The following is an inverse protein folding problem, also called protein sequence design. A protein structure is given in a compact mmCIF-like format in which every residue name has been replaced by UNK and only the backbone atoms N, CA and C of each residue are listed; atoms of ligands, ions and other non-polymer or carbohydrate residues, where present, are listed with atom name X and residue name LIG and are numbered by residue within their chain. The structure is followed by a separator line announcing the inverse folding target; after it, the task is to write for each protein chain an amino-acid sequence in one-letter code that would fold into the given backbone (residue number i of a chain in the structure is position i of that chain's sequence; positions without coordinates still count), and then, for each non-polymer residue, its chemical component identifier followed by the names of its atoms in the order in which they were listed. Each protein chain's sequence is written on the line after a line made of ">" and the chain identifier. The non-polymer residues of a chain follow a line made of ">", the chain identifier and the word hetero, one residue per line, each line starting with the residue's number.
data_IF_840887177818
#
_entry.id   IF_840887177818
#
_cell.length_a   1.000
_cell.length_b   1.000
_cell.length_c   1.000
_cell.angle_alpha   90.00
_cell.angle_beta   90.00
_cell.angle_gamma   90.00
#
_symmetry.space_group_name_H-M   'P 1'
#
loop_
_entity.id
_entity.type
_entity.pdbx_description
1 polymer ?
#
# COMPACT_ATOMS: atom_id res chain seq x y z
N UNK A 1 22.40 -2.87 -2.21
CA UNK A 1 21.87 -1.43 -0.93
C UNK A 1 21.04 -1.44 -0.35
N UNK A 2 20.98 -1.09 0.48
CA UNK A 2 18.94 -2.00 1.14
C UNK A 2 17.71 -2.37 0.56
N UNK A 3 17.52 -2.00 -0.50
CA UNK A 3 16.41 -1.62 -1.51
C UNK A 3 16.81 -2.75 -2.37
N UNK A 4 18.01 -3.28 -2.94
CA UNK A 4 18.31 -4.68 -3.32
C UNK A 4 17.60 -5.56 -2.79
N UNK A 5 18.23 -5.42 -1.51
CA UNK A 5 17.87 -6.68 -0.38
C UNK A 5 16.57 -6.80 0.01
N UNK A 6 15.97 -5.54 0.02
CA UNK A 6 14.35 -5.86 0.49
C UNK A 6 13.73 -6.41 -0.86
N UNK A 7 14.41 -6.12 -1.92
CA UNK A 7 13.24 -7.55 -3.36
C UNK A 7 13.31 -8.48 -3.52
N UNK A 8 14.25 -9.00 -2.34
CA UNK A 8 14.52 -10.83 -2.39
C UNK A 8 13.45 -10.88 -1.30
N UNK A 9 13.06 -9.74 -0.41
CA UNK A 9 11.68 -10.81 0.76
C UNK A 9 10.59 -10.46 0.57
N UNK A 10 10.07 -11.28 0.19
CA UNK A 10 8.43 -11.36 0.00
C UNK A 10 7.42 -10.12 1.28
N UNK A 11 6.92 -9.53 0.80
CA UNK A 11 6.18 -8.88 1.83
C UNK A 11 5.12 -9.90 2.20
N UNK A 12 5.13 -9.82 3.75
CA UNK A 12 4.12 -10.45 4.85
C UNK A 12 3.42 -10.61 4.59
N UNK A 13 2.00 -11.45 4.85
CA UNK A 13 1.12 -11.00 4.77
C UNK A 13 0.43 -10.68 6.32
N UNK A 14 -0.67 -9.69 5.87
CA UNK A 14 -0.94 -9.03 6.98
C UNK A 14 -2.30 -10.19 7.40
N UNK A 15 -2.15 -9.73 9.65
CA UNK A 15 -2.73 -10.65 10.17
C UNK A 15 -4.05 -9.78 10.70
N UNK A 16 -3.92 -8.51 10.60
CA UNK A 16 -5.36 -7.53 11.02
C UNK A 16 -5.80 -7.20 9.50
N UNK A 17 -7.12 -6.60 10.22
CA UNK A 17 -7.55 -5.69 9.49
C UNK A 17 -6.55 -4.72 8.85
N UNK A 18 -6.24 -4.32 7.16
CA UNK A 18 -5.09 -3.38 6.86
C UNK A 18 -5.83 -2.75 5.56
N UNK A 19 -5.81 -1.64 5.40
CA UNK A 19 -5.96 -0.65 4.12
C UNK A 19 -4.20 -0.33 3.72
N UNK A 20 -4.12 -0.39 2.23
CA UNK A 20 -3.31 -0.43 1.84
C UNK A 20 -3.20 0.96 0.96
N UNK A 21 -2.22 1.64 0.71
CA UNK A 21 -2.18 3.31 0.08
C UNK A 21 -0.65 2.96 -0.65
N UNK A 22 -0.80 3.31 -2.07
CA UNK A 22 0.68 2.98 -2.68
C UNK A 22 0.35 3.88 -3.76
N UNK A 23 1.52 4.64 -4.03
CA UNK A 23 1.60 5.66 -5.00
C UNK A 23 1.43 5.34 -6.69
N UNK A 24 0.37 5.44 -7.54
CA UNK A 24 0.39 4.75 -8.79
C UNK A 24 2.06 5.11 -9.73
N UNK A 25 2.35 6.33 -9.10
CA UNK A 25 3.83 6.63 -10.15
C UNK A 25 5.36 6.34 -9.10
N UNK A 26 4.64 5.46 -8.06
CA UNK A 26 6.09 4.78 -7.15
C UNK A 26 6.99 4.81 -7.78
N UNK A 27 8.21 5.09 -8.47
CA UNK A 27 9.38 4.66 -9.05
C UNK A 27 11.04 3.45 -8.36
N UNK A 28 10.53 3.94 -7.00
CA UNK A 28 11.10 3.32 -5.81
C UNK A 28 10.42 1.65 -5.77
N UNK A 29 9.03 1.10 -5.49
CA UNK A 29 8.67 0.23 -5.01
C UNK A 29 7.40 -0.39 -6.12
N UNK A 30 7.45 -1.21 -6.55
CA UNK A 30 6.61 -1.83 -7.84
C UNK A 30 5.10 -1.65 -6.72
N UNK A 31 3.92 -1.24 -7.82
CA UNK A 31 2.33 -1.46 -7.36
C UNK A 31 2.34 -2.76 -7.52
N UNK A 32 2.53 -3.73 -7.89
CA UNK A 32 2.26 -5.15 -8.19
C UNK A 32 2.83 -5.97 -6.73
N UNK A 33 3.73 -5.64 -6.26
CA UNK A 33 3.81 -6.14 -4.63
C UNK A 33 2.35 -5.78 -3.68
N UNK A 34 2.35 -5.08 -3.61
CA UNK A 34 0.92 -4.50 -2.77
C UNK A 34 -0.55 -4.97 -3.36
N UNK A 35 -0.35 -5.01 -4.76
CA UNK A 35 -1.41 -5.79 -5.72
C UNK A 35 -1.73 -7.43 -4.96
N UNK A 36 -0.28 -7.87 -5.33
CA UNK A 36 -0.06 -9.14 -4.71
C UNK A 36 -0.49 -9.49 -3.44
N UNK A 37 -0.17 -8.96 -2.39
CA UNK A 37 -0.67 -8.97 -1.11
C UNK A 37 -1.94 -8.83 -0.71
N UNK A 38 -2.85 -8.04 -1.41
CA UNK A 38 -4.01 -7.81 -1.62
C UNK A 38 -4.54 -9.00 -1.85
N UNK A 39 -4.17 -9.58 -3.40
CA UNK A 39 -4.66 -10.78 -3.56
C UNK A 39 -4.75 -11.90 -2.75
N UNK A 40 -3.67 -12.37 -2.31
CA UNK A 40 -3.17 -12.90 -1.19
C UNK A 40 -3.81 -13.01 0.04
N UNK A 41 -4.51 -11.94 0.86
CA UNK A 41 -4.40 -12.13 2.38
C UNK A 41 -6.07 -11.70 2.34
N UNK A 42 -6.89 -12.27 2.78
CA UNK A 42 -8.15 -11.36 2.98
C UNK A 42 -8.19 -10.29 4.22
N UNK A 43 -7.21 -9.84 4.71
CA UNK A 43 -7.44 -9.24 5.81
C UNK A 43 -6.89 -7.83 5.39
N UNK A 44 -6.66 -7.70 4.31
CA UNK A 44 -6.57 -6.69 3.09
C UNK A 44 -8.23 -6.18 2.85
N UNK A 45 -8.63 -5.07 3.19
CA UNK A 45 -9.46 -4.36 3.03
C UNK A 45 -10.09 -3.60 2.34
N UNK A 46 -8.88 -2.71 1.19
CA UNK A 46 -9.16 -2.14 0.28
C UNK A 46 -7.45 -1.98 -0.12
N UNK A 47 -7.42 -1.79 -1.43
CA UNK A 47 -6.11 -0.43 -2.11
C UNK A 47 -6.26 0.63 -2.57
N UNK A 48 -6.00 1.78 -2.11
CA UNK A 48 -6.05 3.05 -2.73
C UNK A 48 -4.67 3.36 -3.71
N UNK A 49 -4.99 3.50 -4.80
CA UNK A 49 -3.82 3.81 -5.39
C UNK A 49 -4.19 5.65 -6.19
N UNK A 50 -3.19 6.49 -5.57
CA UNK A 50 -3.52 8.02 -6.16
C UNK A 50 -2.01 8.26 -7.17
N UNK A 51 -2.76 8.67 -7.88
CA UNK A 51 -1.67 9.06 -8.97
C UNK A 51 -0.52 10.00 -8.15
N UNK A 52 0.55 9.62 -7.81
CA UNK A 52 1.46 10.41 -6.84
C UNK A 52 2.46 9.54 -6.68
N UNK A 53 3.38 9.47 -6.28
CA UNK A 53 4.70 8.93 -6.50
C UNK A 53 4.81 8.15 -4.92
N UNK A 54 6.12 7.73 -4.17
CA UNK A 54 6.82 7.03 -3.76
C UNK A 54 6.46 7.72 -2.79
N UNK A 55 6.63 9.04 -2.59
CA UNK A 55 6.15 9.73 -1.13
C UNK A 55 4.76 10.40 -0.64
N UNK A 56 3.86 10.01 -1.54
CA UNK A 56 2.13 10.35 -1.86
C UNK A 56 2.12 11.97 -0.96
N UNK A 57 2.95 12.94 -1.57
CA UNK A 57 3.31 14.14 -0.70
C UNK A 57 1.91 15.20 -1.50
N UNK A 58 1.57 15.31 -2.75
CA UNK A 58 0.01 15.42 -3.02
C UNK A 58 -1.38 14.74 -2.73
N UNK A 59 -0.92 13.59 -2.12
CA UNK A 59 -1.95 12.60 -1.59
C UNK A 59 -2.50 12.59 -0.48
N UNK A 60 -1.99 13.71 0.60
CA UNK A 60 -1.94 13.54 2.12
C UNK A 60 -3.90 13.46 2.55
N UNK A 61 -4.48 14.82 1.54
CA UNK A 61 -6.19 14.65 1.86
C UNK A 61 -6.76 13.10 1.17
N UNK A 62 -6.37 12.46 0.12
CA UNK A 62 -6.80 11.25 -0.68
C UNK A 62 -6.24 9.83 1.22
N UNK A 63 -5.67 10.26 1.58
CA UNK A 63 -4.79 9.34 2.96
C UNK A 63 -5.93 9.64 4.09
N UNK A 64 -6.37 10.45 4.29
CA UNK A 64 -7.17 10.78 5.34
C UNK A 64 -8.63 10.43 5.32
N UNK A 65 -9.12 10.12 4.01
CA UNK A 65 -10.28 9.90 3.68
C UNK A 65 -10.26 8.09 3.46
N UNK A 66 -9.25 7.81 3.37
CA UNK A 66 -8.92 6.07 3.35
C UNK A 66 -8.90 5.79 4.96
N UNK A 67 -8.45 6.74 5.83
CA UNK A 67 -8.26 6.10 7.68
C UNK A 67 -9.64 6.54 7.91
N UNK A 68 -10.32 7.18 7.36
CA UNK A 68 -12.08 7.43 8.31
C UNK A 68 -12.55 5.78 7.99
N UNK A 69 -12.59 5.57 6.70
CA UNK A 69 -12.76 3.85 6.48
C UNK A 69 -12.37 2.89 7.62
N UNK A 70 -11.40 3.27 8.02
CA UNK A 70 -11.24 1.93 9.12
C UNK A 70 -11.75 2.35 9.90
N UNK A 71 -11.75 3.66 10.39
CA UNK A 71 -12.21 3.74 11.80
C UNK A 71 -13.94 3.39 11.81
N UNK A 72 -14.46 2.85 10.74
CA UNK A 72 -15.94 2.57 10.75
C UNK A 72 -16.05 1.47 10.68
N UNK A 73 -15.66 0.62 11.19
CA UNK A 73 -15.44 -0.80 11.41
C UNK A 73 -15.38 -1.43 12.95
#
# INVERSE_FOLDING_TARGET
>A
SFIEEGAILEWTLPLHPTIIIHGREDDLVPIENSLDVAHRSSAVMSVHCPNDGHRLKESHDQMAIALERLSSI
#
